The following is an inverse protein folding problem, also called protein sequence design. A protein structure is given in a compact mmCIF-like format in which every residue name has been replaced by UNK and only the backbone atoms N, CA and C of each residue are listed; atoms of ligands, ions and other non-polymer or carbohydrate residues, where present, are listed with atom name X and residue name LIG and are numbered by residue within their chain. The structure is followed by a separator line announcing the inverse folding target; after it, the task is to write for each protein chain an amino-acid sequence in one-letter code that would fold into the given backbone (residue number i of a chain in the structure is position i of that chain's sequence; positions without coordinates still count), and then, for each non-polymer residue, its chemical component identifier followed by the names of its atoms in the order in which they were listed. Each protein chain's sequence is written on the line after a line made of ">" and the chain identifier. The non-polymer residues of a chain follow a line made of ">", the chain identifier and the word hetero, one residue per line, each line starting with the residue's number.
data_IF_733585494562
#
_entry.id   IF_733585494562
#
_cell.length_a   1.000
_cell.length_b   1.000
_cell.length_c   1.000
_cell.angle_alpha   90.00
_cell.angle_beta   90.00
_cell.angle_gamma   90.00
#
_symmetry.space_group_name_H-M   'P 1'
#
loop_
_entity.id
_entity.type
_entity.pdbx_description
1 polymer ?
#
# COMPACT_ATOMS: atom_id res chain seq x y z
N UNK A 1 -34.58 -41.94 25.66
CA UNK A 1 -33.40 -41.36 25.37
C UNK A 1 -33.16 -40.18 24.59
N UNK A 2 -32.44 -39.59 25.20
CA UNK A 2 -32.29 -38.21 24.54
C UNK A 2 -31.43 -37.53 23.82
N UNK A 3 -31.62 -37.02 22.62
CA UNK A 3 -30.35 -35.25 22.18
C UNK A 3 -29.05 -36.04 21.53
N UNK A 4 -29.23 -35.78 20.58
CA UNK A 4 -27.81 -34.69 19.70
C UNK A 4 -26.24 -35.34 19.54
N UNK A 5 -25.88 -35.04 18.63
CA UNK A 5 -24.54 -34.80 17.82
C UNK A 5 -24.56 -34.73 16.42
N UNK A 6 -24.33 -33.23 16.13
CA UNK A 6 -23.10 -32.98 15.09
C UNK A 6 -22.68 -33.09 13.69
N UNK A 7 -22.76 -32.39 13.30
CA UNK A 7 -22.52 -31.23 12.42
C UNK A 7 -20.85 -31.82 11.90
N UNK A 8 -20.84 -31.92 10.80
CA UNK A 8 -20.05 -30.82 9.35
C UNK A 8 -20.43 -31.27 8.12
N UNK A 9 -20.73 -29.52 7.67
CA UNK A 9 -20.69 -29.31 6.70
C UNK A 9 -19.82 -29.13 5.58
N UNK A 10 -19.40 -29.80 4.37
CA UNK A 10 -18.20 -30.41 3.51
C UNK A 10 -19.04 -29.36 2.49
N UNK A 11 -19.06 -27.56 2.95
CA UNK A 11 -19.14 -25.90 2.21
C UNK A 11 -17.60 -26.02 1.73
N UNK A 12 -16.78 -26.14 0.34
CA UNK A 12 -16.53 -25.61 -0.06
C UNK A 12 -16.45 -23.88 -0.20
N UNK A 13 -15.70 -23.46 0.62
CA UNK A 13 -15.54 -21.78 0.86
C UNK A 13 -15.54 -21.21 -0.21
N UNK A 14 -16.62 -20.61 -1.20
CA UNK A 14 -16.61 -19.25 -1.72
C UNK A 14 -15.75 -18.35 -1.31
N UNK A 15 -14.98 -17.55 -2.22
CA UNK A 15 -14.37 -16.52 -1.13
C UNK A 15 -15.54 -15.44 -1.23
N UNK A 16 -15.15 -15.14 0.61
CA UNK A 16 -16.36 -13.77 1.36
C UNK A 16 -15.85 -12.45 0.32
N UNK A 17 -17.18 -11.65 0.54
CA UNK A 17 -17.35 -10.43 -0.29
C UNK A 17 -16.22 -9.84 0.09
N UNK A 18 -14.75 -9.75 1.15
CA UNK A 18 -13.41 -9.28 1.27
C UNK A 18 -12.48 -9.22 0.40
N UNK A 19 -12.36 -9.96 -0.69
CA UNK A 19 -11.85 -10.28 -1.84
C UNK A 19 -11.48 -9.33 -2.71
N UNK A 20 -12.98 -8.59 -2.73
CA UNK A 20 -13.22 -8.05 -4.67
C UNK A 20 -13.91 -7.07 -4.05
N UNK A 21 -12.92 -5.53 -4.70
CA UNK A 21 -13.48 -4.36 -4.23
C UNK A 21 -13.16 -3.38 -3.13
N UNK A 22 -11.63 -3.32 -3.19
CA UNK A 22 -11.26 -1.53 -2.77
C UNK A 22 -10.89 -0.79 -3.51
N UNK A 23 -10.99 -1.19 -5.19
CA UNK A 23 -10.86 -0.38 -6.34
C UNK A 23 -12.19 0.20 -6.24
N UNK A 24 -11.95 1.30 -5.71
CA UNK A 24 -13.31 2.16 -6.31
C UNK A 24 -13.24 3.40 -4.98
N UNK A 25 -12.58 4.09 -4.44
CA UNK A 25 -12.61 5.44 -4.21
C UNK A 25 -10.98 5.93 -4.25
N UNK A 26 -11.25 6.99 -5.39
CA UNK A 26 -10.20 7.94 -5.38
C UNK A 26 -10.11 9.32 -4.29
N UNK A 27 -10.27 8.70 -2.98
CA UNK A 27 -10.19 9.45 -1.91
C UNK A 27 -8.76 10.53 -2.30
N UNK A 28 -8.87 11.51 -2.82
CA UNK A 28 -8.14 12.55 -2.57
C UNK A 28 -7.29 12.73 -1.52
N UNK A 29 -8.07 12.48 -0.36
CA UNK A 29 -6.93 12.14 1.23
C UNK A 29 -6.42 11.25 1.37
N UNK A 30 -6.72 10.34 0.33
CA UNK A 30 -5.41 8.75 0.81
C UNK A 30 -4.21 8.66 0.28
N UNK A 31 -4.22 9.53 -1.07
CA UNK A 31 -3.28 9.32 -1.93
C UNK A 31 -2.59 11.03 -1.83
N UNK A 32 -0.90 10.64 -2.10
CA UNK A 32 -0.06 12.38 -2.90
C UNK A 32 -0.53 12.40 -4.46
N UNK A 33 -1.05 13.78 -4.59
CA UNK A 33 -1.24 13.82 -5.99
C UNK A 33 0.17 13.95 -7.05
N UNK A 34 1.17 14.14 -6.70
CA UNK A 34 2.28 14.50 -7.53
C UNK A 34 2.68 12.82 -7.69
N UNK A 35 2.64 11.84 -6.73
CA UNK A 35 3.41 10.43 -6.73
C UNK A 35 2.50 9.32 -7.14
N UNK A 36 0.91 9.51 -6.79
CA UNK A 36 -0.27 8.79 -6.66
C UNK A 36 0.57 7.51 -4.87
N UNK A 37 1.55 7.86 -4.21
CA UNK A 37 1.64 6.85 -2.80
C UNK A 37 0.38 7.23 -2.22
N UNK A 38 0.00 6.26 -1.03
CA UNK A 38 -0.60 6.64 0.19
C UNK A 38 -0.15 7.40 0.73
N UNK A 39 -0.76 8.31 1.21
CA UNK A 39 -0.02 9.47 2.35
C UNK A 39 -0.18 8.54 3.92
N UNK A 40 0.68 9.29 4.67
CA UNK A 40 1.22 8.63 6.17
C UNK A 40 0.22 7.76 6.51
N UNK A 41 -0.99 8.62 7.08
CA UNK A 41 -2.38 8.91 7.67
C UNK A 41 -3.10 6.84 7.24
N UNK A 42 -3.18 7.33 5.89
CA UNK A 42 -4.20 5.77 5.55
C UNK A 42 -3.00 4.72 5.26
N UNK A 43 -1.29 4.59 4.89
CA UNK A 43 -0.82 3.67 5.41
C UNK A 43 -0.47 3.17 6.33
N UNK A 44 -0.26 4.06 7.45
CA UNK A 44 -0.09 2.91 8.91
C UNK A 44 -1.64 2.94 9.09
N UNK A 45 -2.72 2.85 9.00
CA UNK A 45 -3.97 2.21 9.39
C UNK A 45 -4.29 1.70 8.57
N UNK A 46 -3.53 1.12 7.13
CA UNK A 46 -3.29 0.03 6.25
C UNK A 46 -2.76 -1.01 6.72
N UNK A 47 -1.52 -0.91 7.31
CA UNK A 47 -0.55 -1.64 7.58
C UNK A 47 -0.82 -2.22 8.98
N UNK A 48 -1.53 -1.43 10.16
CA UNK A 48 -1.78 -1.99 11.20
C UNK A 48 -3.07 -3.22 11.09
N UNK A 49 -3.70 -3.06 9.81
CA UNK A 49 -4.65 -3.97 9.90
C UNK A 49 -4.56 -4.57 8.86
N UNK A 50 -3.20 -5.41 8.47
CA UNK A 50 -2.89 -5.82 7.57
C UNK A 50 -2.88 -7.82 8.33
N UNK A 51 -3.45 -8.70 8.07
CA UNK A 51 -3.82 -9.45 8.68
C UNK A 51 -2.49 -10.58 9.10
N UNK A 52 -1.89 -10.66 10.16
CA UNK A 52 -0.71 -11.13 10.42
C UNK A 52 0.02 -12.76 9.27
N UNK A 53 -1.59 -13.61 9.16
CA UNK A 53 -1.40 -14.78 7.86
C UNK A 53 -1.22 -14.01 6.56
N UNK A 54 -0.98 -12.50 6.35
CA UNK A 54 -1.06 -12.26 4.63
C UNK A 54 0.58 -12.09 4.43
N UNK A 55 1.06 -12.79 5.24
CA UNK A 55 2.81 -12.86 5.02
C UNK A 55 3.16 -14.45 5.31
N UNK A 56 3.06 -14.91 3.90
CA UNK A 56 3.04 -16.64 3.58
C UNK A 56 4.19 -17.09 4.24
N UNK A 57 5.82 -16.04 4.31
CA UNK A 57 6.53 -16.82 4.76
C UNK A 57 7.59 -15.62 5.02
N UNK A 58 7.89 -14.80 6.03
CA UNK A 58 8.73 -14.18 7.05
C UNK A 58 7.97 -13.11 7.74
N UNK A 59 9.27 -11.84 7.91
CA UNK A 59 8.78 -10.71 8.86
C UNK A 59 8.51 -9.89 7.39
N UNK A 60 7.65 -9.00 8.06
CA UNK A 60 7.39 -7.49 6.90
C UNK A 60 8.79 -6.26 7.17
N UNK A 61 9.08 -6.12 6.06
CA UNK A 61 10.33 -5.37 6.09
C UNK A 61 9.88 -4.24 5.77
N UNK A 62 10.12 -2.72 6.43
CA UNK A 62 10.17 -1.44 5.79
C UNK A 62 11.22 -1.14 5.68
N UNK A 63 11.50 -0.05 3.99
CA UNK A 63 12.31 0.18 3.79
C UNK A 63 12.04 1.96 3.90
N UNK A 64 12.74 2.48 3.95
CA UNK A 64 12.49 4.37 4.19
C UNK A 64 13.52 4.83 3.17
N UNK A 65 13.37 5.77 2.69
CA UNK A 65 14.15 6.49 1.02
C UNK A 65 14.02 7.98 1.79
N UNK A 66 15.27 8.33 1.71
CA UNK A 66 15.11 9.69 1.23
C UNK A 66 15.50 10.25 0.03
N UNK A 67 15.61 10.78 -0.56
CA UNK A 67 16.03 11.82 -2.35
C UNK A 67 16.96 12.69 -1.79
N UNK A 68 18.09 12.69 -1.72
CA UNK A 68 19.34 13.72 -1.26
C UNK A 68 18.84 14.68 -2.00
N UNK A 69 19.66 16.22 -1.70
CA UNK A 69 19.85 17.15 -2.77
C UNK A 69 18.20 17.72 -3.06
N UNK A 70 16.86 17.05 -2.88
CA UNK A 70 15.53 17.46 -3.46
C UNK A 70 15.30 19.11 -3.23
N UNK A 71 15.56 19.71 -1.81
CA UNK A 71 15.54 20.56 -1.20
C UNK A 71 16.33 21.47 -2.01
N UNK A 72 17.72 21.51 -2.53
CA UNK A 72 18.10 22.37 -3.56
C UNK A 72 17.65 22.58 -4.52
N UNK A 73 17.36 21.43 -5.07
CA UNK A 73 17.01 21.35 -6.68
C UNK A 73 15.90 22.25 -7.14
N UNK A 74 14.55 21.63 -5.76
CA UNK A 74 14.06 23.04 -5.79
C UNK A 74 13.92 24.37 -5.63
N UNK A 75 14.63 24.46 -4.97
CA UNK A 75 15.53 26.02 -4.43
C UNK A 75 15.99 26.59 -5.81
N UNK A 76 16.33 25.64 -6.77
CA UNK A 76 17.29 26.19 -7.81
C UNK A 76 16.56 26.18 -8.79
N UNK A 77 15.27 25.49 -9.32
CA UNK A 77 14.55 24.93 -10.13
C UNK A 77 13.25 24.94 -9.87
N UNK A 78 12.75 25.41 -9.02
CA UNK A 78 10.88 25.39 -7.97
C UNK A 78 10.37 23.85 -7.90
N UNK A 79 9.25 23.93 -7.83
CA UNK A 79 8.93 22.85 -7.13
C UNK A 79 8.39 21.98 -8.16
N UNK A 80 7.35 22.81 -9.50
CA UNK A 80 7.13 22.09 -10.59
C UNK A 80 8.24 20.87 -10.88
N UNK A 81 9.39 21.30 -11.05
CA UNK A 81 10.72 20.44 -11.68
C UNK A 81 10.58 19.57 -10.81
N UNK A 82 10.84 19.73 -9.55
CA UNK A 82 11.23 18.92 -8.20
C UNK A 82 9.75 17.51 -8.06
N UNK A 83 8.45 18.06 -8.50
CA UNK A 83 7.66 17.14 -8.64
C UNK A 83 7.85 16.10 -9.70
N UNK A 84 8.07 16.13 -10.74
CA UNK A 84 8.43 15.09 -11.97
C UNK A 84 9.48 14.39 -11.87
N UNK A 85 10.56 15.00 -11.26
CA UNK A 85 11.61 14.28 -10.16
C UNK A 85 11.10 12.82 -9.00
N UNK A 86 10.06 13.34 -8.25
CA UNK A 86 9.88 12.85 -7.26
C UNK A 86 8.69 11.59 -8.42
N UNK A 87 7.99 11.96 -9.17
CA UNK A 87 6.94 11.13 -9.93
C UNK A 87 7.98 9.66 -10.70
N UNK A 88 8.81 10.44 -11.69
CA UNK A 88 10.28 9.48 -12.09
C UNK A 88 10.92 8.52 -10.76
N UNK A 89 11.37 9.18 -9.99
CA UNK A 89 11.98 8.07 -8.70
C UNK A 89 10.51 7.00 -8.61
N UNK A 90 9.51 7.35 -8.12
CA UNK A 90 8.15 6.36 -7.71
C UNK A 90 7.93 5.20 -8.88
N UNK A 91 8.13 5.67 -10.09
CA UNK A 91 8.27 5.05 -11.36
C UNK A 91 9.15 4.44 -11.44
N UNK A 92 10.32 4.38 -11.08
CA UNK A 92 11.46 3.70 -10.78
C UNK A 92 11.48 2.59 -10.15
N UNK A 93 11.24 3.03 -9.01
CA UNK A 93 11.31 2.07 -7.61
C UNK A 93 9.76 1.40 -8.03
N UNK A 94 8.85 1.40 -8.42
CA UNK A 94 8.01 0.16 -9.22
C UNK A 94 8.05 -0.58 -10.04
N UNK A 95 8.71 -0.30 -10.97
CA UNK A 95 9.61 -0.81 -12.14
C UNK A 95 10.69 -2.15 -11.23
N UNK A 96 11.27 -1.81 -10.21
CA UNK A 96 12.65 -2.41 -9.64
C UNK A 96 11.86 -3.61 -8.98
N UNK A 97 10.72 -3.46 -8.65
CA UNK A 97 10.50 -4.69 -7.40
C UNK A 97 9.49 -5.44 -7.93
N UNK A 98 9.58 -6.75 -7.57
CA UNK A 98 9.15 -8.32 -8.38
C UNK A 98 7.68 -7.87 -7.66
N UNK A 99 7.23 -7.66 -6.85
CA UNK A 99 5.54 -7.99 -6.70
C UNK A 99 5.08 -6.31 -6.32
N UNK A 100 3.93 -5.68 -7.62
CA UNK A 100 3.69 -4.40 -7.07
C UNK A 100 3.01 -4.15 -5.46
N UNK A 101 4.14 -3.75 -4.98
CA UNK A 101 4.24 -3.98 -3.51
C UNK A 101 2.77 -2.80 -3.08
N UNK A 102 1.54 -2.96 -2.26
CA UNK A 102 0.62 -2.27 -2.37
C UNK A 102 0.67 -1.25 -1.45
N UNK A 103 1.27 -1.40 -0.91
CA UNK A 103 1.52 -0.04 0.80
C UNK A 103 2.81 0.51 0.84
N UNK A 104 2.81 1.80 -0.53
CA UNK A 104 3.78 2.84 -0.80
C UNK A 104 3.24 3.82 0.28
N UNK A 105 3.98 4.16 1.18
CA UNK A 105 3.56 5.48 1.52
C UNK A 105 5.13 6.63 1.05
N UNK A 106 4.60 7.98 1.01
CA UNK A 106 5.51 9.43 0.62
C UNK A 106 4.70 10.50 0.43
N UNK A 107 5.61 11.42 0.68
CA UNK A 107 4.90 12.87 0.18
C UNK A 107 6.17 13.17 -0.62
N UNK A 108 6.04 14.80 -1.13
CA UNK A 108 7.15 15.83 -1.84
C UNK A 108 7.43 16.94 -0.12
#
# INVERSE_FOLDING_TARGET
>A
MTANSALNEHHGSRPGPAAVALLGAQDSTAHDEVTGLLLRRPWTSRAERAPAAAVPTGRPTLLLIDLDGLKLWNDSFGHLPGDRVLAEVVGALRRSLARPVANWAGRA
#
